data_IF_796791402566
#
_entry.id   IF_796791402566
#
_cell.length_a   1.000
_cell.length_b   1.000
_cell.length_c   1.000
_cell.angle_alpha   90.00
_cell.angle_beta   90.00
_cell.angle_gamma   90.00
#
_symmetry.space_group_name_H-M   'P 1'
#
loop_
_entity.id
_entity.type
_entity.pdbx_description
1 polymer ?
#
# COMPACT_ATOMS: atom_id res chain seq x y z
N UNK A 1 -44.95 -25.78 -51.06
CA UNK A 1 -44.41 -24.51 -51.27
C UNK A 1 -43.69 -24.33 -49.56
N UNK A 2 -43.11 -25.09 -49.18
CA UNK A 2 -42.66 -24.13 -47.62
C UNK A 2 -41.85 -23.29 -47.75
N UNK A 3 -42.39 -22.17 -46.99
CA UNK A 3 -41.64 -20.99 -47.22
C UNK A 3 -40.87 -20.68 -45.89
N UNK A 4 -39.40 -20.46 -46.27
CA UNK A 4 -37.94 -20.46 -45.29
C UNK A 4 -38.41 -19.37 -44.82
N UNK A 5 -38.27 -19.54 -43.32
CA UNK A 5 -38.55 -18.33 -42.31
C UNK A 5 -37.17 -17.86 -42.40
N UNK A 6 -37.00 -16.56 -42.95
CA UNK A 6 -35.36 -15.93 -42.85
C UNK A 6 -35.17 -15.69 -40.97
N UNK A 7 -34.06 -16.07 -40.61
CA UNK A 7 -34.23 -16.24 -38.71
C UNK A 7 -33.61 -14.59 -38.94
N UNK A 8 -34.43 -14.00 -37.59
CA UNK A 8 -34.07 -12.55 -37.31
C UNK A 8 -32.95 -12.24 -37.15
N UNK A 9 -32.55 -11.54 -37.14
CA UNK A 9 -30.70 -11.33 -36.84
C UNK A 9 -30.56 -11.12 -35.69
N UNK A 10 -29.71 -12.03 -35.01
CA UNK A 10 -29.69 -12.10 -33.55
C UNK A 10 -29.01 -10.83 -33.38
N UNK A 11 -30.06 -9.96 -32.32
CA UNK A 11 -29.13 -8.53 -31.83
C UNK A 11 -28.11 -9.04 -30.89
N UNK A 12 -26.73 -8.70 -31.04
CA UNK A 12 -25.73 -8.82 -30.03
C UNK A 12 -25.64 -7.78 -29.25
N UNK A 13 -26.09 -7.20 -28.53
CA UNK A 13 -26.38 -5.40 -27.09
C UNK A 13 -25.39 -6.31 -26.18
N UNK A 14 -23.99 -6.82 -26.84
CA UNK A 14 -23.45 -6.75 -25.41
C UNK A 14 -21.63 -6.51 -25.39
N UNK A 15 -21.00 -5.93 -26.54
CA UNK A 15 -20.19 -5.23 -26.64
C UNK A 15 -19.91 -3.94 -26.13
N UNK A 16 -20.87 -2.78 -26.03
CA UNK A 16 -20.56 -1.35 -25.81
C UNK A 16 -20.51 -1.70 -23.80
N UNK A 17 -21.67 -2.30 -23.43
CA UNK A 17 -21.62 -2.39 -21.93
C UNK A 17 -20.15 -2.72 -21.61
N UNK A 18 -19.32 -3.60 -21.82
CA UNK A 18 -18.27 -4.40 -21.55
C UNK A 18 -16.65 -3.18 -22.04
N UNK A 19 -17.16 -2.26 -22.96
CA UNK A 19 -16.36 -1.54 -23.28
C UNK A 19 -16.62 -0.20 -22.09
N UNK A 20 -17.51 0.51 -21.94
CA UNK A 20 -17.57 1.53 -20.76
C UNK A 20 -17.41 1.13 -19.52
N UNK A 21 -17.82 -0.51 -19.11
CA UNK A 21 -17.05 -0.93 -17.87
C UNK A 21 -15.91 -1.02 -17.69
N UNK A 22 -14.93 -1.32 -19.22
CA UNK A 22 -13.41 -1.15 -18.74
C UNK A 22 -13.09 0.23 -18.73
N UNK A 23 -13.41 1.40 -19.14
CA UNK A 23 -12.70 2.33 -19.16
C UNK A 23 -13.73 3.31 -17.77
N UNK A 24 -14.50 2.60 -17.09
CA UNK A 24 -14.45 3.04 -15.76
C UNK A 24 -13.32 2.76 -14.79
N UNK A 25 -13.62 1.49 -14.69
CA UNK A 25 -12.53 1.08 -13.91
C UNK A 25 -11.29 1.61 -14.05
N UNK A 26 -10.34 1.78 -15.38
CA UNK A 26 -9.38 2.72 -15.92
C UNK A 26 -9.33 4.06 -15.31
N UNK A 27 -10.76 4.67 -15.40
CA UNK A 27 -10.49 6.18 -14.71
C UNK A 27 -10.31 6.21 -13.08
N UNK A 28 -11.42 4.99 -12.64
CA UNK A 28 -11.05 4.45 -10.97
C UNK A 28 -9.65 4.41 -10.77
N UNK A 29 -8.69 3.99 -10.77
CA UNK A 29 -7.31 3.11 -11.08
C UNK A 29 -6.52 4.57 -11.06
N UNK A 30 -7.10 5.39 -11.97
CA UNK A 30 -6.52 7.11 -12.41
C UNK A 30 -6.86 7.73 -11.20
N UNK A 31 -7.65 7.84 -10.58
CA UNK A 31 -7.99 8.74 -9.45
C UNK A 31 -7.58 8.35 -8.50
N UNK A 32 -7.34 7.01 -8.47
CA UNK A 32 -6.63 6.33 -6.99
C UNK A 32 -5.37 6.94 -7.24
N UNK A 33 -4.46 6.71 -8.35
CA UNK A 33 -2.92 7.10 -8.56
C UNK A 33 -2.88 8.53 -8.56
N UNK A 34 -4.14 9.19 -8.96
CA UNK A 34 -3.68 10.07 -9.10
C UNK A 34 -3.91 11.37 -7.54
N UNK A 35 -4.71 10.55 -6.31
CA UNK A 35 -5.11 10.87 -5.33
C UNK A 35 -3.84 10.40 -4.51
N UNK A 36 -3.39 9.19 -4.53
CA UNK A 36 -1.95 8.69 -3.98
C UNK A 36 -0.93 10.17 -4.01
N UNK A 37 -0.54 10.39 -5.22
CA UNK A 37 0.25 11.36 -5.97
C UNK A 37 0.04 12.61 -5.23
N UNK A 38 -1.23 13.14 -5.44
CA UNK A 38 -1.49 14.40 -4.63
C UNK A 38 -1.61 14.44 -3.35
N UNK A 39 -1.84 13.67 -2.11
CA UNK A 39 -1.37 13.30 -0.98
C UNK A 39 -0.09 13.18 -0.41
N UNK A 40 0.38 12.66 -1.39
CA UNK A 40 2.04 12.55 -1.20
C UNK A 40 3.16 13.63 -1.46
N UNK A 41 2.23 14.39 -2.49
CA UNK A 41 3.31 15.19 -3.57
C UNK A 41 2.71 16.85 -3.32
N UNK A 42 1.91 16.88 -2.68
CA UNK A 42 1.13 18.28 -2.70
C UNK A 42 0.84 18.68 -1.42
N UNK A 43 0.05 17.79 -1.06
CA UNK A 43 -0.93 17.92 0.37
C UNK A 43 0.36 17.40 1.55
N UNK A 44 0.28 18.74 2.33
CA UNK A 44 1.43 18.73 3.47
C UNK A 44 0.09 18.72 4.92
N UNK A 45 -0.08 17.85 5.38
CA UNK A 45 -1.38 17.87 6.38
C UNK A 45 -0.86 18.76 7.86
N UNK A 46 -1.71 19.49 8.15
CA UNK A 46 -1.19 20.19 9.29
C UNK A 46 -1.16 19.09 10.85
N UNK A 47 -1.55 18.12 10.57
CA UNK A 47 -1.68 17.24 11.61
C UNK A 47 -0.54 16.04 11.87
N UNK A 48 0.70 16.64 11.05
CA UNK A 48 1.54 15.57 10.44
C UNK A 48 1.32 14.34 10.00
N UNK A 49 2.51 13.48 9.50
CA UNK A 49 2.52 12.19 8.94
C UNK A 49 1.51 10.98 9.04
N UNK A 50 1.11 10.84 9.86
CA UNK A 50 0.28 9.81 10.83
C UNK A 50 -1.03 9.79 10.18
N UNK A 51 -1.67 11.52 9.55
CA UNK A 51 -3.18 11.29 8.77
C UNK A 51 -2.94 11.42 6.97
N UNK A 52 -1.36 11.74 6.80
CA UNK A 52 -1.12 10.97 5.66
C UNK A 52 -1.13 9.63 5.00
N UNK A 53 -0.95 8.87 6.17
CA UNK A 53 -0.76 7.45 5.83
C UNK A 53 -2.05 7.01 6.45
N UNK A 54 -2.98 7.07 7.28
CA UNK A 54 -4.58 7.02 7.37
C UNK A 54 -5.66 6.84 6.36
N UNK A 55 -5.21 8.57 5.48
CA UNK A 55 -5.86 8.91 3.94
C UNK A 55 -5.60 8.13 2.83
N UNK A 56 -3.99 7.69 3.47
CA UNK A 56 -3.65 6.34 1.88
C UNK A 56 -3.89 4.79 1.60
N UNK A 57 -4.12 4.85 3.44
CA UNK A 57 -4.94 3.44 3.51
C UNK A 57 -6.55 3.60 3.46
N UNK A 58 -7.62 4.60 3.92
CA UNK A 58 -8.77 4.70 2.95
C UNK A 58 -8.99 4.82 1.58
N UNK A 59 -7.90 5.37 0.53
CA UNK A 59 -8.05 5.33 -0.28
C UNK A 59 -8.09 4.08 -0.95
N UNK A 60 -6.72 3.85 -0.09
CA UNK A 60 -7.12 1.79 -0.96
C UNK A 60 -7.56 0.95 -0.66
N UNK A 61 -8.42 1.12 0.50
CA UNK A 61 -9.49 0.25 1.11
C UNK A 61 -10.80 0.45 0.58
N UNK A 62 -10.83 1.45 0.09
CA UNK A 62 -11.90 2.02 -0.56
C UNK A 62 -12.20 1.58 -1.82
N UNK A 63 -10.48 1.74 -2.10
CA UNK A 63 -10.97 1.77 -4.33
C UNK A 63 -10.67 -0.10 -4.34
N UNK A 64 -10.27 -0.37 -3.83
CA UNK A 64 -10.01 -1.92 -3.62
C UNK A 64 -11.75 -2.68 -3.56
N UNK A 65 -12.13 -2.20 -1.99
CA UNK A 65 -13.51 -2.23 -2.42
C UNK A 65 -15.04 -2.25 -3.42
N UNK A 66 -14.77 -0.46 -3.82
CA UNK A 66 -15.76 -0.60 -5.39
C UNK A 66 -14.72 -1.34 -6.44
N UNK A 67 -13.40 -1.60 -6.32
CA UNK A 67 -12.83 -2.62 -7.48
C UNK A 67 -14.01 -4.34 -7.58
N UNK A 68 -13.82 -4.76 -5.91
CA UNK A 68 -14.35 -5.76 -5.86
C UNK A 68 -16.10 -6.06 -6.15
N UNK A 69 -16.61 -4.67 -5.77
CA UNK A 69 -17.86 -4.97 -6.07
C UNK A 69 -18.16 -4.83 -7.71
N UNK A 70 -17.37 -4.29 -8.12
CA UNK A 70 -17.66 -3.94 -9.97
C UNK A 70 -17.22 -5.20 -10.53
N UNK A 71 -15.99 -6.07 -9.81
CA UNK A 71 -15.89 -7.41 -10.56
C UNK A 71 -17.50 -8.10 -10.14
N UNK A 72 -17.86 -8.25 -8.78
CA UNK A 72 -19.01 -8.85 -8.61
C UNK A 72 -20.47 -8.79 -9.08
N UNK A 73 -20.48 -6.84 -9.76
CA UNK A 73 -21.37 -6.86 -10.57
C UNK A 73 -21.36 -7.04 -11.92
N UNK A 74 -20.02 -7.05 -12.74
CA UNK A 74 -19.26 -7.34 -13.81
C UNK A 74 -19.15 -8.49 -14.42
N UNK A 75 -18.77 -9.40 -13.64
CA UNK A 75 -18.16 -10.55 -13.74
C UNK A 75 -19.02 -11.90 -14.01
N UNK A 76 -19.56 -11.96 -15.40
CA UNK A 76 -19.98 -13.23 -15.58
C UNK A 76 -19.36 -14.50 -16.02
N UNK A 77 -17.97 -13.77 -15.63
CA UNK A 77 -16.97 -14.87 -15.73
C UNK A 77 -16.43 -15.07 -13.81
N UNK A 78 -15.85 -16.55 -14.84
CA UNK A 78 -15.70 -18.13 -13.82
C UNK A 78 -14.92 -17.33 -12.14
N UNK A 79 -15.41 -18.37 -11.42
CA UNK A 79 -15.04 -18.06 -9.92
C UNK A 79 -13.76 -18.07 -9.99
N UNK A 80 -12.76 -18.44 -10.88
CA UNK A 80 -11.29 -18.47 -10.74
C UNK A 80 -10.99 -17.13 -10.57
N UNK A 81 -11.64 -15.84 -11.46
CA UNK A 81 -11.47 -14.41 -11.55
C UNK A 81 -11.51 -13.90 -10.70
N UNK A 82 -12.07 -14.39 -9.73
CA UNK A 82 -12.86 -13.75 -8.10
C UNK A 82 -12.02 -13.72 -7.42
N UNK A 83 -11.58 -15.20 -7.39
CA UNK A 83 -10.42 -15.79 -6.34
C UNK A 83 -8.93 -15.29 -6.54
N UNK A 84 -8.92 -14.95 -8.07
CA UNK A 84 -7.36 -13.94 -8.56
C UNK A 84 -7.27 -12.81 -7.39
N UNK A 85 -8.63 -12.18 -7.94
CA UNK A 85 -8.56 -10.84 -7.34
C UNK A 85 -8.73 -10.76 -5.54
N UNK A 86 -9.09 -12.22 -4.87
CA UNK A 86 -9.42 -11.44 -3.96
C UNK A 86 -8.15 -12.03 -2.99
N UNK A 87 -7.42 -12.90 -3.72
CA UNK A 87 -5.97 -13.70 -3.21
C UNK A 87 -5.21 -12.31 -3.23
N UNK A 88 -4.76 -11.69 -4.73
CA UNK A 88 -4.13 -10.33 -4.91
C UNK A 88 -4.77 -8.92 -4.08
N UNK A 89 -5.85 -9.07 -3.34
CA UNK A 89 -6.09 -8.09 -2.42
C UNK A 89 -5.86 -8.26 -0.95
N UNK A 90 -5.96 -9.86 -0.73
CA UNK A 90 -5.51 -10.36 0.79
C UNK A 90 -3.98 -10.43 1.00
N UNK A 91 -3.36 -10.52 -0.55
CA UNK A 91 -2.10 -10.07 -0.17
C UNK A 91 -0.94 -8.80 0.09
N UNK A 92 -2.32 -7.68 -0.76
CA UNK A 92 -1.85 -6.75 -0.26
C UNK A 92 -2.01 -5.92 0.92
N UNK A 93 -3.10 -6.59 1.33
CA UNK A 93 -3.46 -6.36 2.77
C UNK A 93 -3.14 -6.73 3.89
N UNK A 94 -2.60 -7.96 3.37
CA UNK A 94 -2.00 -9.28 4.43
C UNK A 94 -0.34 -8.43 4.56
N UNK A 95 0.25 -8.25 3.26
CA UNK A 95 1.47 -7.79 3.11
C UNK A 95 1.80 -5.98 3.82
N UNK A 96 0.57 -5.21 4.05
CA UNK A 96 0.75 -3.86 4.41
C UNK A 96 0.52 -4.35 5.97
N UNK A 97 -0.62 -5.20 6.69
CA UNK A 97 -0.61 -5.91 7.68
C UNK A 97 0.35 -6.13 8.64
N UNK A 98 1.41 -7.29 7.75
CA UNK A 98 2.26 -7.45 8.25
C UNK A 98 3.80 -6.54 8.47
N UNK A 99 3.80 -5.36 7.75
CA UNK A 99 4.52 -4.99 8.08
C UNK A 99 4.43 -3.72 9.04
N UNK A 100 3.29 -3.65 9.82
CA UNK A 100 2.99 -3.09 11.31
C UNK A 100 3.01 -4.03 12.23
N UNK A 101 3.73 -3.58 13.08
CA UNK A 101 4.04 -4.43 14.11
C UNK A 101 2.60 -4.47 15.48
N UNK A 102 3.05 -3.06 15.71
CA UNK A 102 2.25 -2.48 16.48
C UNK A 102 1.53 -1.39 16.55
N UNK A 103 0.25 -0.63 17.35
CA UNK A 103 -0.08 0.20 16.74
C UNK A 103 -0.35 1.01 18.46
N UNK A 104 0.53 1.51 18.45
CA UNK A 104 0.12 2.07 20.24
C UNK A 104 -0.16 3.52 20.11
N UNK A 105 -1.58 3.57 20.90
CA UNK A 105 -2.27 4.74 21.10
C UNK A 105 -1.68 5.77 22.29
N UNK A 106 -0.65 6.74 21.81
CA UNK A 106 -0.34 7.49 22.91
C UNK A 106 -1.65 8.17 23.19
N UNK A 107 -1.36 8.27 25.03
CA UNK A 107 -2.37 9.33 25.55
C UNK A 107 -2.65 10.63 25.28
N UNK A 108 -2.00 11.34 24.26
CA UNK A 108 -2.95 12.71 23.38
C UNK A 108 -3.00 11.64 22.27
N UNK A 109 -3.82 11.13 22.07
CA UNK A 109 -4.32 10.50 20.55
C UNK A 109 -3.66 10.63 19.59
N UNK A 110 -2.03 10.89 19.76
CA UNK A 110 -0.87 10.53 18.59
C UNK A 110 -0.66 8.84 18.21
N UNK A 111 -1.22 8.45 16.92
CA UNK A 111 -1.76 7.02 16.98
C UNK A 111 0.15 7.09 15.74
N UNK A 112 0.94 5.97 17.09
CA UNK A 112 2.34 6.21 16.65
C UNK A 112 2.38 4.33 15.96
N UNK A 113 2.84 4.32 14.66
CA UNK A 113 3.19 3.39 13.72
C UNK A 113 4.46 2.53 14.14
N UNK A 114 4.44 1.47 14.64
CA UNK A 114 5.80 0.57 15.11
C UNK A 114 5.62 -0.13 13.70
N UNK A 115 6.65 0.50 12.77
CA UNK A 115 6.77 -0.27 11.32
C UNK A 115 8.09 -1.50 12.40
N UNK A 116 7.35 -2.88 11.83
CA UNK A 116 8.73 -3.83 11.87
C UNK A 116 10.12 -4.02 11.45
N UNK A 117 10.52 -2.74 10.61
CA UNK A 117 11.75 -2.94 9.94
C UNK A 117 12.58 -1.46 10.66
N UNK A 118 11.82 -0.97 11.43
CA UNK A 118 12.34 0.92 11.84
C UNK A 118 12.94 -0.05 13.58
N UNK A 119 14.06 0.63 13.73
CA UNK A 119 14.68 -0.13 15.29
C UNK A 119 13.97 1.23 15.88
N UNK A 120 13.56 0.03 17.29
CA UNK A 120 13.18 0.52 18.22
C UNK A 120 14.23 1.87 18.96
N UNK A 121 13.60 2.69 19.82
CA UNK A 121 14.18 3.86 20.89
C UNK A 121 15.47 3.12 21.19
N UNK A 122 14.85 2.07 21.99
CA UNK A 122 15.55 1.08 22.88
C UNK A 122 17.23 0.77 21.78
N UNK A 123 16.94 -0.01 20.55
CA UNK A 123 17.58 -0.24 19.96
C UNK A 123 18.81 0.87 19.18
N UNK A 124 18.07 2.45 19.14
CA UNK A 124 19.28 3.45 18.35
C UNK A 124 19.77 3.44 19.56
N UNK A 125 19.21 3.59 20.82
CA UNK A 125 20.29 3.98 22.22
C UNK A 125 21.28 3.39 22.52
N UNK A 126 21.01 1.35 22.43
CA UNK A 126 22.22 0.98 21.95
C UNK A 126 23.44 0.93 21.05
N UNK A 127 22.40 1.52 20.17
CA UNK A 127 23.50 1.61 19.04
C UNK A 127 24.29 2.90 19.62
N UNK A 128 23.77 4.17 19.69
CA UNK A 128 24.58 4.94 20.15
C UNK A 128 25.64 4.59 21.41
N UNK A 129 24.91 4.60 22.07
CA UNK A 129 26.30 3.77 23.01
C UNK A 129 27.33 2.67 22.63
N UNK A 130 27.03 1.78 21.67
CA UNK A 130 28.30 1.40 21.04
C UNK A 130 29.02 2.36 20.35
N UNK A 131 28.40 2.81 19.74
CA UNK A 131 29.55 3.89 18.81
C UNK A 131 30.16 4.57 19.80
N UNK A 132 29.71 4.99 20.79
CA UNK A 132 30.31 5.93 22.25
C UNK A 132 31.62 4.79 22.41
N UNK A 133 31.43 4.09 23.13
CA UNK A 133 32.36 2.79 23.41
C UNK A 133 33.25 2.64 22.46
N UNK A 134 32.88 2.67 21.09
CA UNK A 134 33.84 2.05 20.19
C UNK A 134 34.98 3.17 19.68
N UNK A 135 34.18 4.53 19.70
CA UNK A 135 34.82 5.79 19.45
C UNK A 135 36.52 6.13 20.57
N UNK A 136 35.79 5.63 21.89
CA UNK A 136 36.84 5.97 23.21
C UNK A 136 38.16 4.69 23.12
N UNK A 137 37.67 3.62 22.46
CA UNK A 137 39.02 2.64 22.21
C UNK A 137 39.67 3.01 21.25
N UNK A 138 39.06 3.62 19.85
CA UNK A 138 40.37 4.33 18.67
C UNK A 138 41.02 4.80 19.42
N UNK A 139 40.63 6.50 20.02
CA UNK A 139 41.00 7.11 20.58
C UNK A 139 42.40 6.82 21.57
N UNK A 140 42.60 5.33 22.69
CA UNK A 140 43.29 4.97 23.35
C UNK A 140 44.32 4.24 22.39
N UNK A 141 43.67 3.34 21.34
CA UNK A 141 44.89 2.80 20.72
C UNK A 141 45.48 3.58 19.81
N UNK A 142 45.18 4.91 19.34
CA UNK A 142 45.87 5.76 18.66
C UNK A 142 46.96 6.86 19.05
N UNK A 143 46.86 6.93 20.90
CA UNK A 143 47.88 7.19 21.90
C UNK A 143 48.76 5.92 21.73
N UNK A 144 48.98 4.92 21.98
CA UNK A 144 49.41 3.86 22.58
C UNK A 144 50.49 3.78 21.02
N UNK A 145 50.22 3.65 19.64
CA UNK A 145 51.11 3.76 18.78
C UNK A 145 51.57 4.81 18.58
N UNK A 146 51.64 6.28 18.54
CA UNK A 146 52.29 7.57 18.51
C UNK A 146 53.68 7.30 19.73
N UNK A 147 53.59 6.88 20.85
CA UNK A 147 54.57 6.42 21.86
C UNK A 147 55.61 5.88 21.64
N UNK A 148 55.24 4.82 20.72
CA UNK A 148 56.41 3.69 20.46
C UNK A 148 57.28 3.89 19.56
N UNK A 149 57.05 4.77 18.75
CA UNK A 149 58.02 5.74 17.10
C UNK A 149 58.91 6.64 17.64
N UNK A 150 59.34 6.61 18.89
CA UNK A 150 59.95 7.98 19.29
C UNK A 150 61.01 6.94 20.14
#
# INVERSE_FOLDING_TARGET
MNETVSPLPEEQPTSILRLIGSWLTGLLLLAAAGGLVFVWGMWDPVWGRGMQISVTYGIVVLSSLILLLWFALFSTFRWSSIAGAFALLVLLAGGLAFSVREVEFSGDMEMILHSRWKPTQDQLVQQHREAQNNAEVQETQTWDVSVISD
#
